data_IF_414081647351
#
_entry.id   IF_414081647351
#
_cell.length_a   1.000
_cell.length_b   1.000
_cell.length_c   1.000
_cell.angle_alpha   90.00
_cell.angle_beta   90.00
_cell.angle_gamma   90.00
#
_symmetry.space_group_name_H-M   'P 1'
#
loop_
_entity.id
_entity.type
_entity.pdbx_description
1 polymer ?
#
# COMPACT_ATOMS: atom_id res chain seq x y z
N UNK A 1 -15.68 -9.32 10.16
CA UNK A 1 -14.37 -8.82 9.98
C UNK A 1 -14.27 -8.47 8.63
N UNK A 2 -14.69 -7.32 7.90
CA UNK A 2 -14.17 -7.16 6.29
C UNK A 2 -12.83 -6.58 6.03
N UNK A 3 -12.41 -7.12 5.26
CA UNK A 3 -11.07 -7.07 4.98
C UNK A 3 -10.91 -6.67 3.52
N UNK A 4 -10.14 -5.63 3.45
CA UNK A 4 -10.32 -4.60 2.53
C UNK A 4 -8.54 -4.85 1.59
N UNK A 5 -8.60 -4.87 0.00
CA UNK A 5 -7.70 -4.74 -0.94
C UNK A 5 -7.00 -3.13 -0.24
N UNK A 6 -5.97 -3.41 -0.72
CA UNK A 6 -5.07 -1.85 -0.62
C UNK A 6 -3.78 -1.98 -1.48
N UNK A 7 -3.55 -0.98 -2.28
CA UNK A 7 -2.39 -1.63 -3.24
C UNK A 7 -1.48 -1.05 -2.24
N UNK A 8 -0.45 -1.06 -2.13
CA UNK A 8 0.89 -0.33 -1.59
C UNK A 8 1.65 0.56 -2.63
N UNK A 9 2.24 1.35 -2.45
CA UNK A 9 3.51 1.83 -3.49
C UNK A 9 4.53 2.40 -2.50
N UNK A 10 5.81 2.00 -2.98
CA UNK A 10 7.09 2.21 -1.67
C UNK A 10 7.97 3.09 -2.59
N UNK A 11 8.27 4.39 -1.76
CA UNK A 11 9.07 5.21 -1.83
C UNK A 11 10.33 5.47 -0.80
N UNK A 12 11.92 5.70 -1.64
CA UNK A 12 12.19 5.46 -2.38
C UNK A 12 11.92 3.82 -3.18
N UNK A 13 11.95 3.77 -4.47
CA UNK A 13 11.51 2.59 -4.99
C UNK A 13 12.60 1.23 -4.46
N UNK A 14 12.64 0.63 -3.75
CA UNK A 14 13.38 -0.48 -3.40
C UNK A 14 14.00 -1.42 -4.47
N UNK A 15 14.93 -1.27 -4.69
CA UNK A 15 15.45 -1.97 -5.73
C UNK A 15 15.07 -3.29 -5.46
N UNK A 16 14.55 -3.95 -6.83
CA UNK A 16 14.17 -5.33 -6.64
C UNK A 16 12.88 -5.99 -5.17
N UNK A 17 11.74 -6.03 -6.06
CA UNK A 17 10.71 -7.12 -5.23
C UNK A 17 10.39 -6.65 -4.32
N UNK A 18 10.48 -5.53 -3.43
CA UNK A 18 10.55 -4.45 -2.22
C UNK A 18 8.74 -4.04 -3.27
N UNK A 19 8.44 -3.95 -4.38
CA UNK A 19 7.17 -3.27 -4.99
C UNK A 19 6.06 -3.31 -4.17
N UNK A 20 5.63 -2.53 -3.97
CA UNK A 20 3.80 -2.38 -3.30
C UNK A 20 3.11 -2.91 -4.24
N UNK A 21 2.34 -3.90 -3.61
CA UNK A 21 1.44 -4.70 -4.11
C UNK A 21 0.19 -4.26 -3.26
N UNK A 22 -0.76 -5.18 -4.21
CA UNK A 22 -2.25 -5.21 -3.59
C UNK A 22 -2.15 -6.19 -2.26
N UNK A 23 -2.82 -5.47 -0.99
CA UNK A 23 -2.54 -6.20 0.42
C UNK A 23 -3.74 -6.07 0.99
N UNK A 24 -4.26 -6.98 1.36
CA UNK A 24 -5.13 -7.41 2.22
C UNK A 24 -5.01 -6.91 3.82
N UNK A 25 -6.17 -5.17 4.27
CA UNK A 25 -5.66 -4.66 5.62
C UNK A 25 -7.38 -4.89 6.01
N UNK A 26 -7.08 -4.90 7.69
CA UNK A 26 -8.27 -4.45 8.21
C UNK A 26 -9.13 -3.41 8.12
N UNK A 27 -8.30 -2.55 7.33
CA UNK A 27 -9.06 -1.00 7.39
C UNK A 27 -7.94 0.10 6.47
N UNK A 28 -8.28 1.03 5.51
CA UNK A 28 -7.47 1.40 4.78
C UNK A 28 -6.28 2.11 5.90
N UNK A 29 -5.13 1.93 5.62
CA UNK A 29 -4.25 2.85 6.37
C UNK A 29 -4.61 4.24 6.53
N UNK A 30 -3.63 5.40 7.21
CA UNK A 30 -3.79 6.45 7.16
C UNK A 30 -2.38 7.12 7.29
N UNK A 31 -2.42 8.17 6.80
CA UNK A 31 -0.93 9.20 6.88
C UNK A 31 -0.58 8.88 8.19
N UNK A 32 0.87 8.63 8.56
CA UNK A 32 1.57 8.25 9.55
C UNK A 32 1.51 7.12 10.05
N UNK A 33 0.73 6.35 9.68
CA UNK A 33 0.64 4.53 9.98
C UNK A 33 1.90 4.01 9.54
N UNK A 34 2.45 3.32 11.04
CA UNK A 34 3.95 2.27 10.07
C UNK A 34 3.08 1.10 10.06
N UNK A 35 3.70 0.79 8.68
CA UNK A 35 3.57 -0.50 7.90
C UNK A 35 4.31 -1.51 7.86
N UNK A 36 4.66 -2.75 8.13
CA UNK A 36 5.74 -3.61 7.64
C UNK A 36 5.84 -4.46 6.32
N UNK A 37 6.07 -4.05 5.48
CA UNK A 37 6.08 -4.38 3.74
C UNK A 37 6.44 -6.19 4.07
N UNK A 38 5.74 -6.60 2.47
CA UNK A 38 5.90 -7.76 2.55
C UNK A 38 7.76 -8.56 2.60
N UNK A 39 8.63 -7.36 2.56
CA UNK A 39 9.95 -8.26 2.56
C UNK A 39 10.55 -7.66 4.60
N UNK A 40 9.84 -7.05 4.68
CA UNK A 40 9.95 -7.39 5.94
C UNK A 40 10.42 -5.66 6.58
N UNK A 41 11.21 -5.18 5.51
CA UNK A 41 10.67 -3.44 5.72
C UNK A 41 9.91 -2.64 6.54
N UNK A 42 9.82 -1.69 7.21
CA UNK A 42 9.07 -1.39 8.00
C UNK A 42 8.47 0.44 7.56
N UNK A 43 8.26 0.59 6.87
CA UNK A 43 7.97 2.16 6.34
C UNK A 43 6.43 2.88 7.32
N UNK A 44 6.46 4.05 6.75
CA UNK A 44 5.40 4.92 7.17
C UNK A 44 4.70 5.20 6.45
N UNK A 45 3.20 5.17 6.23
CA UNK A 45 2.56 5.86 4.93
C UNK A 45 2.13 7.65 5.12
N UNK A 46 2.71 7.95 3.72
CA UNK A 46 2.93 8.95 3.82
C UNK A 46 1.94 9.57 2.87
N UNK A 47 1.30 8.82 1.98
CA UNK A 47 -0.22 9.30 1.31
C UNK A 47 -1.13 8.11 0.97
N UNK A 48 -2.30 8.24 1.18
CA UNK A 48 -3.95 7.41 0.86
C UNK A 48 -4.57 8.40 0.01
N UNK A 49 -4.06 7.30 -1.23
CA UNK A 49 -5.54 8.08 -2.65
C UNK A 49 -6.35 7.02 -3.03
N UNK A 50 -7.78 7.49 -3.01
CA UNK A 50 -8.75 6.50 -2.94
C UNK A 50 -8.24 5.59 -4.63
N UNK A 51 -8.73 4.05 -4.89
CA UNK A 51 -8.73 3.85 -5.81
C UNK A 51 -9.78 4.48 -7.04
N UNK A 52 -9.33 6.02 -7.38
CA UNK A 52 -10.40 5.60 -8.58
C UNK A 52 -10.44 4.83 -9.75
N UNK A 53 -11.99 4.58 -10.61
CA UNK A 53 -12.16 3.40 -11.83
C UNK A 53 -11.32 3.79 -12.49
N UNK A 54 -10.64 2.72 -12.52
CA UNK A 54 -9.51 2.43 -13.87
C UNK A 54 -7.97 2.84 -13.37
N UNK A 55 -7.06 3.31 -11.90
CA UNK A 55 -5.92 2.68 -11.75
C UNK A 55 -5.57 1.51 -11.85
N UNK A 56 -6.30 0.61 -11.48
CA UNK A 56 -6.37 -0.97 -11.26
C UNK A 56 -6.90 -1.99 -11.74
N UNK A 57 -6.63 -3.07 -12.56
CA UNK A 57 -8.03 -3.43 -12.88
C UNK A 57 -8.36 -4.48 -11.96
N UNK A 58 -9.92 -4.29 -12.12
CA UNK A 58 -11.03 -4.14 -11.03
C UNK A 58 -10.75 -5.92 -10.56
N UNK A 59 -10.01 -6.55 -10.91
CA UNK A 59 -10.23 -7.87 -10.32
C UNK A 59 -9.63 -8.06 -8.66
N UNK A 60 -9.22 -7.42 -8.37
CA UNK A 60 -9.00 -7.18 -6.81
C UNK A 60 -9.27 -6.09 -6.11
N UNK A 61 -10.55 -5.77 -6.62
CA UNK A 61 -10.90 -4.92 -5.50
C UNK A 61 -10.19 -3.74 -4.84
N UNK A 62 -9.44 -3.43 -5.49
CA UNK A 62 -8.52 -2.20 -4.76
C UNK A 62 -9.11 -1.14 -4.40
N UNK A 63 -9.29 -1.13 -2.88
CA UNK A 63 -10.41 0.27 -2.28
C UNK A 63 -9.51 1.33 -2.19
N UNK A 64 -7.52 1.33 -2.43
CA UNK A 64 -7.11 2.44 -2.01
C UNK A 64 -5.66 2.28 -2.45
N UNK A 65 -4.78 3.29 -2.53
CA UNK A 65 -3.63 3.49 -3.21
C UNK A 65 -2.74 4.35 -1.61
N UNK A 66 -1.80 3.04 -0.91
CA UNK A 66 -1.29 3.60 -0.03
C UNK A 66 0.23 4.19 -0.07
N UNK A 67 1.09 5.05 -0.19
CA UNK A 67 2.22 5.46 -0.58
C UNK A 67 3.14 5.01 0.97
N UNK A 68 3.84 4.52 1.06
CA UNK A 68 4.60 4.18 2.13
C UNK A 68 6.00 4.43 1.80
N UNK A 69 6.64 5.25 2.68
CA UNK A 69 7.99 5.75 2.59
C UNK A 69 8.79 5.25 3.70
N UNK A 70 9.54 4.24 3.43
CA UNK A 70 10.96 3.53 3.95
C UNK A 70 12.45 4.33 4.03
N UNK A 71 12.96 3.90 4.90
CA UNK A 71 14.21 4.91 5.48
C UNK A 71 15.31 4.08 4.93
N UNK A 72 16.10 4.39 4.08
CA UNK A 72 17.45 3.38 3.79
C UNK A 72 18.51 3.15 4.63
#
# INVERSE_FOLDING_TARGET
>A
MLKIMVQVDVQPPATTEATGGAREVESVPKIGDSMELQDRTKGVVTAVEPNDEGKFDSEENIEAIVTVQVSE
#
